data_IF_972319696106
#
_entry.id   IF_972319696106
#
_cell.length_a   1.000
_cell.length_b   1.000
_cell.length_c   1.000
_cell.angle_alpha   90.00
_cell.angle_beta   90.00
_cell.angle_gamma   90.00
#
_symmetry.space_group_name_H-M   'P 1'
#
loop_
_entity.id
_entity.type
_entity.pdbx_description
1 polymer ?
#
# COMPACT_ATOMS: atom_id res chain seq x y z
N UNK A 1 -33.38 2.44 41.90
CA UNK A 1 -33.11 3.34 40.75
C UNK A 1 -31.35 3.18 41.55
N UNK A 2 -30.36 3.03 40.96
CA UNK A 2 -29.35 2.96 40.34
C UNK A 2 -28.73 2.62 38.76
N UNK A 3 -28.93 3.32 38.03
CA UNK A 3 -28.59 3.15 36.30
C UNK A 3 -27.04 2.30 36.54
N UNK A 4 -26.83 0.80 36.12
CA UNK A 4 -25.22 0.36 35.98
C UNK A 4 -24.63 0.63 34.50
N UNK A 5 -23.67 1.09 34.62
CA UNK A 5 -22.79 1.60 33.66
C UNK A 5 -22.70 0.63 32.54
N UNK A 6 -23.31 0.75 31.27
CA UNK A 6 -22.82 0.54 29.95
C UNK A 6 -21.06 0.48 29.78
N UNK A 7 -19.86 -0.62 29.16
CA UNK A 7 -19.02 -0.14 29.01
C UNK A 7 -18.89 0.23 27.69
N UNK A 8 -17.82 0.72 27.22
CA UNK A 8 -17.15 1.25 25.89
C UNK A 8 -16.76 0.16 25.36
N UNK A 9 -17.45 -0.50 23.94
CA UNK A 9 -16.31 -0.89 23.02
C UNK A 9 -15.72 -0.38 22.40
N UNK A 10 -14.41 -0.79 22.57
CA UNK A 10 -13.70 0.56 21.72
C UNK A 10 -13.56 -0.28 20.52
N UNK A 11 -14.30 0.05 19.21
CA UNK A 11 -14.16 -0.01 17.81
C UNK A 11 -12.78 0.97 17.37
N UNK A 12 -11.53 -0.01 17.36
CA UNK A 12 -10.42 -0.16 16.22
C UNK A 12 -10.99 0.04 14.96
N UNK A 13 -11.79 1.39 14.60
CA UNK A 13 -12.18 1.57 13.39
C UNK A 13 -10.95 1.97 12.32
N UNK A 14 -10.50 0.72 11.14
CA UNK A 14 -9.59 1.74 10.34
C UNK A 14 -10.40 3.13 9.78
N UNK A 15 -8.90 4.21 9.43
CA UNK A 15 -9.63 5.39 9.32
C UNK A 15 -10.07 5.40 8.13
N UNK A 16 -11.02 6.01 7.71
CA UNK A 16 -11.83 5.87 6.27
C UNK A 16 -10.67 6.26 5.35
N UNK A 17 -11.22 5.79 4.16
CA UNK A 17 -10.31 6.00 3.24
C UNK A 17 -9.59 7.39 2.48
N UNK A 18 -10.43 8.64 2.68
CA UNK A 18 -10.02 9.66 2.47
C UNK A 18 -9.37 10.27 3.50
N UNK A 19 -9.21 9.69 4.73
CA UNK A 19 -8.04 9.60 5.88
C UNK A 19 -6.71 8.82 5.38
N UNK A 20 -6.58 8.10 5.29
CA UNK A 20 -5.56 7.00 4.58
C UNK A 20 -5.08 7.88 3.52
N UNK A 21 -5.96 8.46 2.40
CA UNK A 21 -5.62 9.14 1.18
C UNK A 21 -4.68 10.63 1.50
N UNK A 22 -5.82 11.65 2.51
CA UNK A 22 -4.93 12.48 3.16
C UNK A 22 -3.52 12.55 3.90
N UNK A 23 -3.21 10.82 4.48
CA UNK A 23 -1.65 10.94 5.58
C UNK A 23 -1.38 10.31 4.25
N UNK A 24 -1.20 10.44 2.98
CA UNK A 24 -0.45 9.66 2.11
C UNK A 24 0.12 10.57 1.30
N UNK A 25 -0.65 11.96 0.88
CA UNK A 25 -0.35 13.02 0.60
C UNK A 25 0.58 14.02 1.58
N UNK A 26 0.10 14.21 2.32
CA UNK A 26 0.80 14.98 3.76
C UNK A 26 2.20 14.22 3.84
N UNK A 27 2.32 13.01 3.52
CA UNK A 27 4.05 12.42 4.12
C UNK A 27 4.52 12.87 2.26
N UNK A 28 3.92 12.66 1.54
CA UNK A 28 4.66 13.24 0.26
C UNK A 28 4.79 14.43 0.00
N UNK A 29 3.77 15.69 0.64
CA UNK A 29 4.45 17.36 0.53
C UNK A 29 5.38 17.40 1.64
N UNK A 30 5.65 16.71 2.51
CA UNK A 30 6.74 17.40 3.77
C UNK A 30 8.42 16.40 3.14
N UNK A 31 8.09 15.33 2.12
CA UNK A 31 9.16 15.05 1.48
C UNK A 31 9.64 15.79 0.58
N UNK A 32 8.94 16.74 -0.17
CA UNK A 32 8.96 17.50 -1.48
C UNK A 32 9.07 18.52 -0.71
N UNK A 33 8.69 19.06 0.28
CA UNK A 33 9.19 20.35 1.04
C UNK A 33 10.66 20.37 1.51
N UNK A 34 11.21 19.18 2.28
CA UNK A 34 12.63 18.64 2.92
C UNK A 34 13.55 19.02 1.48
N UNK A 35 13.07 18.33 0.25
CA UNK A 35 13.76 18.43 -0.48
C UNK A 35 14.12 19.61 -1.67
N UNK A 36 13.21 20.65 -1.24
CA UNK A 36 13.35 21.84 -1.56
C UNK A 36 14.39 23.00 -0.72
N UNK A 37 14.10 22.52 0.74
CA UNK A 37 15.01 23.18 1.77
C UNK A 37 16.70 22.79 1.62
N UNK A 38 16.93 21.55 1.02
CA UNK A 38 17.90 20.94 0.70
C UNK A 38 18.74 21.45 -0.12
N UNK A 39 17.74 21.24 -1.48
CA UNK A 39 18.44 21.93 -2.48
C UNK A 39 19.01 23.56 -2.65
N UNK A 40 17.90 24.50 -1.92
CA UNK A 40 18.08 25.72 -1.53
C UNK A 40 19.42 26.15 -0.39
N UNK A 41 19.74 24.90 0.40
CA UNK A 41 20.98 24.70 0.82
C UNK A 41 22.40 25.09 0.34
N UNK A 42 22.05 23.95 -0.82
CA UNK A 42 23.39 23.44 -1.90
C UNK A 42 23.05 24.79 -2.52
N UNK A 43 22.15 25.15 -3.08
CA UNK A 43 22.28 26.51 -4.24
C UNK A 43 22.78 27.87 -3.03
N UNK A 44 22.62 28.16 -2.02
CA UNK A 44 23.12 28.73 -1.18
C UNK A 44 24.79 28.85 -1.37
N UNK A 45 25.06 27.58 -0.71
CA UNK A 45 26.64 27.36 -0.96
C UNK A 45 26.84 27.49 -2.40
N UNK A 46 26.49 27.05 -3.46
CA UNK A 46 27.14 27.24 -4.81
C UNK A 46 27.10 28.73 -4.92
N UNK A 47 26.55 29.48 -4.50
CA UNK A 47 25.99 30.84 -5.14
C UNK A 47 27.08 31.46 -4.14
N UNK A 48 27.54 31.31 -3.04
CA UNK A 48 28.54 31.93 -2.34
C UNK A 48 30.04 31.62 -3.22
N UNK A 49 30.21 30.26 -3.59
CA UNK A 49 31.48 29.84 -3.96
C UNK A 49 31.47 30.28 -5.43
N UNK A 50 30.31 30.77 -6.18
CA UNK A 50 30.47 31.28 -7.63
C UNK A 50 30.39 33.02 -7.30
N UNK A 51 30.07 33.90 -6.14
CA UNK A 51 30.42 34.93 -5.79
C UNK A 51 32.01 35.47 -5.82
N UNK A 52 32.20 34.55 -4.78
CA UNK A 52 33.63 34.86 -4.10
C UNK A 52 34.91 34.11 -5.18
N UNK A 53 34.09 33.23 -6.65
CA UNK A 53 35.09 32.90 -7.43
C UNK A 53 35.23 33.99 -8.52
N UNK A 54 34.22 34.04 -8.50
CA UNK A 54 34.08 35.34 -9.97
C UNK A 54 34.61 37.07 -9.57
N UNK A 55 34.50 37.39 -8.10
CA UNK A 55 34.91 38.13 -7.54
C UNK A 55 36.74 38.28 -7.15
N UNK A 56 37.27 37.42 -6.65
CA UNK A 56 38.56 37.14 -6.34
C UNK A 56 39.68 36.41 -7.27
N UNK A 57 38.87 35.13 -7.83
CA UNK A 57 39.37 34.33 -9.04
C UNK A 57 39.13 35.24 -10.41
N UNK A 58 38.49 35.84 -10.44
CA UNK A 58 38.14 36.11 -12.19
C UNK A 58 38.34 37.78 -12.22
N UNK A 59 38.34 38.45 -10.86
CA UNK A 59 38.01 39.97 -11.10
C UNK A 59 37.08 40.98 -11.05
N UNK A 60 36.05 39.97 -11.58
CA UNK A 60 34.66 40.68 -12.22
C UNK A 60 34.15 41.85 -11.27
N UNK A 61 34.17 42.81 -11.79
CA UNK A 61 33.18 43.76 -10.56
C UNK A 61 31.78 43.84 -10.46
N UNK A 62 31.76 43.04 -9.50
CA UNK A 62 30.22 42.72 -9.00
C UNK A 62 29.48 43.59 -7.47
N UNK A 63 28.47 43.59 -8.12
CA UNK A 63 28.10 44.48 -7.10
C UNK A 63 27.47 43.70 -5.97
N UNK A 64 28.12 43.41 -5.13
CA UNK A 64 28.38 42.78 -3.81
C UNK A 64 27.54 43.04 -2.69
N UNK A 65 27.40 44.18 -2.27
CA UNK A 65 26.37 44.25 -1.35
C UNK A 65 25.03 43.76 -1.66
N UNK A 66 24.67 44.42 -3.25
CA UNK A 66 23.08 44.15 -3.00
C UNK A 66 23.33 42.32 -3.47
N UNK A 67 24.30 41.39 -3.88
CA UNK A 67 24.51 39.92 -3.87
C UNK A 67 23.73 39.42 -2.69
N UNK A 68 24.96 39.78 -1.93
CA UNK A 68 24.75 39.55 -0.10
C UNK A 68 23.48 39.49 0.18
N UNK A 69 22.70 40.80 0.06
CA UNK A 69 21.59 41.00 0.77
C UNK A 69 20.56 40.20 0.37
N UNK A 70 20.53 39.61 -1.42
CA UNK A 70 19.85 38.99 -2.00
C UNK A 70 20.08 37.54 -1.19
N UNK A 71 21.00 36.94 -1.15
CA UNK A 71 21.40 35.53 -0.68
C UNK A 71 21.11 35.78 0.80
N UNK A 72 21.22 36.53 1.65
CA UNK A 72 20.72 37.05 3.08
C UNK A 72 19.04 36.65 3.55
N UNK A 73 18.77 37.37 2.79
CA UNK A 73 17.47 36.93 2.01
C UNK A 73 16.67 35.72 1.82
N UNK A 74 17.28 34.79 1.33
CA UNK A 74 17.19 33.52 0.31
C UNK A 74 17.22 32.87 1.88
N UNK A 75 18.41 33.24 2.82
CA UNK A 75 19.31 32.22 4.09
C UNK A 75 18.07 32.79 4.63
N UNK A 76 17.75 33.46 4.91
CA UNK A 76 16.64 33.92 6.12
C UNK A 76 15.52 33.22 5.69
N UNK A 77 15.04 33.06 4.36
CA UNK A 77 13.63 32.53 3.73
C UNK A 77 13.44 30.92 4.38
N UNK A 78 14.73 30.97 3.94
CA UNK A 78 14.97 28.85 3.94
C UNK A 78 15.56 28.63 5.11
N UNK A 79 15.65 29.40 6.27
CA UNK A 79 15.48 28.96 7.82
C UNK A 79 14.13 28.78 8.58
N UNK A 80 13.64 30.42 8.28
CA UNK A 80 11.83 30.53 8.54
C UNK A 80 11.50 29.48 7.44
N UNK A 81 11.15 28.82 6.97
CA UNK A 81 11.03 27.66 6.20
C UNK A 81 10.90 26.65 6.68
N UNK A 82 12.00 26.57 7.08
CA UNK A 82 13.02 25.10 7.93
C UNK A 82 12.31 24.96 9.00
N UNK A 83 12.01 26.48 10.27
CA UNK A 83 11.39 26.45 11.25
C UNK A 83 9.87 26.43 11.25
N UNK A 84 9.31 26.81 10.85
CA UNK A 84 7.70 27.00 10.10
C UNK A 84 7.08 25.44 9.93
N UNK A 85 8.38 24.55 9.25
CA UNK A 85 7.81 22.98 8.96
C UNK A 85 7.98 22.21 10.26
N UNK A 86 9.27 22.67 10.91
CA UNK A 86 8.91 21.94 12.17
C UNK A 86 7.96 21.98 13.18
N UNK A 87 7.35 23.24 12.79
CA UNK A 87 6.14 23.13 14.04
C UNK A 87 5.04 22.71 13.45
N UNK A 88 4.87 23.13 12.15
CA UNK A 88 3.66 22.38 11.19
C UNK A 88 3.92 21.72 10.32
N UNK A 89 2.97 20.47 10.44
CA UNK A 89 2.94 19.36 9.77
C UNK A 89 2.84 18.84 8.26
N UNK A 90 1.62 19.94 7.40
CA UNK A 90 0.99 19.91 6.72
C UNK A 90 1.15 20.67 5.82
N UNK A 91 1.95 20.04 4.72
CA UNK A 91 2.41 20.94 3.38
C UNK A 91 1.41 21.04 2.25
N UNK A 92 1.01 21.82 1.55
CA UNK A 92 0.22 22.15 0.82
C UNK A 92 0.42 22.42 -0.69
N UNK A 93 0.32 21.78 -1.61
CA UNK A 93 0.48 22.43 -2.81
C UNK A 93 0.44 24.15 -3.11
N UNK A 94 0.24 24.63 -2.33
CA UNK A 94 0.03 26.03 -2.40
C UNK A 94 1.33 27.17 -1.98
N UNK A 95 2.25 26.10 -0.75
CA UNK A 95 3.18 26.24 -0.41
C UNK A 95 4.41 26.47 -0.72
N UNK A 96 4.41 25.05 -1.49
CA UNK A 96 5.51 24.46 -2.20
C UNK A 96 5.59 25.35 -3.61
N UNK A 97 4.42 26.13 -4.00
CA UNK A 97 4.48 27.08 -5.12
C UNK A 97 4.59 28.41 -5.04
N UNK A 98 4.62 28.68 -3.41
CA UNK A 98 4.76 30.22 -2.76
C UNK A 98 6.29 30.17 -2.75
N UNK A 99 6.98 28.77 -2.23
CA UNK A 99 8.19 28.66 -2.25
C UNK A 99 9.01 28.74 -3.79
N UNK A 100 8.68 27.54 -4.78
CA UNK A 100 9.70 27.78 -5.58
C UNK A 100 8.94 29.73 -6.31
N UNK A 101 8.02 30.34 -6.24
CA UNK A 101 8.04 31.75 -6.49
C UNK A 101 9.25 32.60 -6.07
N UNK A 102 9.47 32.49 -4.81
CA UNK A 102 10.47 33.18 -4.04
C UNK A 102 11.76 32.58 -4.81
N UNK A 103 12.22 31.59 -4.83
CA UNK A 103 13.26 31.01 -5.55
C UNK A 103 13.50 31.76 -7.16
N UNK A 104 12.76 31.47 -7.92
CA UNK A 104 12.67 32.36 -9.33
C UNK A 104 12.97 33.66 -9.34
N UNK A 105 11.79 34.50 -8.32
CA UNK A 105 11.83 35.89 -7.70
C UNK A 105 13.75 36.05 -7.21
N UNK A 106 14.40 35.29 -6.31
CA UNK A 106 16.08 35.86 -5.58
C UNK A 106 16.51 35.11 -7.18
N UNK A 107 16.83 33.90 -7.81
CA UNK A 107 17.35 33.59 -8.80
C UNK A 107 17.59 35.27 -10.04
N UNK A 108 15.76 35.53 -9.92
CA UNK A 108 15.88 36.85 -11.30
C UNK A 108 16.85 38.14 -10.65
N UNK A 109 16.18 38.39 -9.43
CA UNK A 109 17.21 39.51 -9.10
C UNK A 109 18.93 39.12 -8.42
N UNK A 110 18.99 38.12 -8.76
CA UNK A 110 20.71 37.67 -8.34
C UNK A 110 21.12 38.12 -10.17
N UNK A 111 20.72 37.38 -11.20
CA UNK A 111 20.99 37.27 -12.56
C UNK A 111 20.98 39.04 -13.14
N UNK A 112 19.82 39.60 -12.56
CA UNK A 112 19.50 41.12 -12.58
C UNK A 112 20.87 41.69 -12.42
N UNK A 113 21.69 41.63 -11.60
CA UNK A 113 22.68 42.15 -10.89
C UNK A 113 24.23 41.60 -10.94
N UNK A 114 24.14 40.45 -12.06
CA UNK A 114 25.04 39.67 -12.56
C UNK A 114 25.20 39.90 -14.11
N UNK A 115 24.59 40.52 -14.91
CA UNK A 115 24.38 40.59 -16.33
C UNK A 115 23.36 40.46 -17.19
N UNK A 116 22.41 40.05 -16.04
CA UNK A 116 21.16 39.81 -16.83
C UNK A 116 20.85 38.77 -17.69
N UNK A 117 20.37 38.64 -18.73
CA UNK A 117 20.20 37.19 -19.47
C UNK A 117 21.26 36.66 -20.46
N UNK A 118 22.57 37.69 -20.42
CA UNK A 118 24.07 36.93 -20.75
C UNK A 118 24.76 36.85 -19.59
N UNK A 119 24.09 36.29 -18.60
CA UNK A 119 24.79 35.50 -17.29
C UNK A 119 25.06 34.23 -17.81
N UNK A 120 25.93 33.10 -17.77
CA UNK A 120 26.11 31.64 -18.57
C UNK A 120 25.48 31.07 -16.78
N UNK A 121 24.65 30.97 -15.82
CA UNK A 121 24.00 30.90 -15.12
C UNK A 121 22.22 31.13 -15.45
N UNK A 122 22.08 31.71 -16.94
CA UNK A 122 20.75 32.15 -16.61
C UNK A 122 19.60 30.50 -16.68
N UNK A 123 20.67 29.82 -17.57
CA UNK A 123 20.21 28.45 -17.68
C UNK A 123 19.92 27.33 -16.35
N UNK A 124 20.03 28.04 -14.98
CA UNK A 124 19.51 27.95 -13.51
C UNK A 124 18.05 27.94 -13.86
N UNK A 125 17.24 28.93 -14.18
CA UNK A 125 15.81 28.47 -15.05
C UNK A 125 15.21 27.22 -14.80
N UNK A 126 15.97 26.95 -16.03
CA UNK A 126 15.99 25.13 -16.12
C UNK A 126 15.73 24.69 -14.98
N UNK A 127 16.14 24.34 -14.54
CA UNK A 127 16.25 23.82 -13.11
C UNK A 127 15.36 24.04 -11.82
N UNK A 128 14.77 25.48 -12.06
CA UNK A 128 13.30 25.66 -11.49
C UNK A 128 12.19 25.32 -12.08
N UNK A 129 12.53 25.49 -13.18
CA UNK A 129 11.28 24.59 -13.65
C UNK A 129 10.87 23.11 -13.56
N UNK A 130 11.99 22.41 -14.11
CA UNK A 130 12.46 21.19 -13.97
C UNK A 130 12.07 20.58 -12.16
N UNK A 131 12.31 21.15 -10.94
CA UNK A 131 11.94 21.00 -9.53
C UNK A 131 10.34 21.56 -9.64
N UNK A 132 9.70 22.37 -10.55
CA UNK A 132 8.07 22.73 -9.82
C UNK A 132 7.40 21.73 -11.27
N UNK A 133 7.88 20.88 -11.91
CA UNK A 133 7.29 19.67 -12.91
C UNK A 133 7.18 18.80 -11.68
N UNK A 134 8.02 18.22 -11.03
CA UNK A 134 8.68 17.36 -10.24
C UNK A 134 8.02 17.67 -8.71
N UNK A 135 7.83 18.34 -8.26
CA UNK A 135 7.44 19.16 -6.57
C UNK A 135 5.58 19.10 -6.75
N UNK A 136 5.00 20.12 -8.10
CA UNK A 136 3.98 20.52 -8.00
C UNK A 136 2.92 19.82 -8.82
N UNK A 137 1.51 20.13 -8.73
CA UNK A 137 0.57 19.45 -9.49
C UNK A 137 0.99 20.33 -10.85
N UNK A 138 0.64 19.79 -11.70
CA UNK A 138 0.30 20.38 -13.47
C UNK A 138 -0.27 21.27 -13.66
N UNK A 139 -0.46 21.98 -12.89
CA UNK A 139 -1.50 23.07 -13.31
C UNK A 139 -0.35 24.36 -12.58
N UNK A 140 0.08 24.14 -11.72
CA UNK A 140 1.16 25.10 -11.05
C UNK A 140 2.67 25.15 -11.12
N UNK A 141 3.00 23.86 -12.13
CA UNK A 141 4.06 23.85 -12.84
C UNK A 141 3.80 24.81 -13.97
N UNK A 142 3.02 24.67 -15.14
CA UNK A 142 2.27 25.49 -16.46
C UNK A 142 2.73 27.16 -15.75
N UNK A 143 1.87 27.54 -14.32
CA UNK A 143 2.44 29.23 -13.75
C UNK A 143 3.69 29.17 -13.30
N UNK A 144 4.36 28.70 -13.08
CA UNK A 144 5.42 28.53 -12.44
C UNK A 144 6.89 28.82 -14.04
N UNK A 145 6.00 28.25 -14.89
CA UNK A 145 7.01 28.22 -16.29
C UNK A 145 6.39 29.06 -16.72
N UNK A 146 5.32 29.58 -17.06
CA UNK A 146 5.07 31.25 -17.30
C UNK A 146 5.84 32.12 -16.98
N UNK A 147 5.80 32.19 -15.57
CA UNK A 147 6.36 33.35 -14.55
C UNK A 147 7.61 33.34 -15.47
N UNK A 148 8.41 31.97 -14.78
CA UNK A 148 9.68 32.07 -15.06
C UNK A 148 10.18 32.16 -16.66
N UNK A 149 9.64 32.18 -17.70
CA UNK A 149 9.88 32.72 -18.97
C UNK A 149 9.48 34.25 -19.21
N UNK A 150 8.56 34.41 -18.33
CA UNK A 150 8.64 36.14 -17.99
C UNK A 150 9.41 36.80 -17.66
N UNK A 151 10.23 36.52 -16.48
CA UNK A 151 11.35 36.61 -15.96
C UNK A 151 12.40 36.81 -16.60
N UNK A 152 12.75 35.69 -17.63
CA UNK A 152 13.58 35.48 -18.40
C UNK A 152 13.75 36.21 -19.76
N UNK A 153 12.77 36.64 -19.97
CA UNK A 153 12.41 38.13 -21.01
C UNK A 153 12.52 38.94 -20.55
N UNK A 154 12.09 39.71 -19.68
CA UNK A 154 12.62 40.40 -19.25
C UNK A 154 13.86 40.90 -18.37
N UNK A 155 14.71 40.14 -18.32
CA UNK A 155 15.91 39.92 -17.88
C UNK A 155 16.56 39.98 -18.84
N UNK A 156 15.86 39.49 -20.10
CA UNK A 156 16.64 39.86 -22.02
C UNK A 156 16.47 41.13 -22.13
N UNK A 157 15.59 41.99 -22.05
CA UNK A 157 15.02 43.47 -22.82
C UNK A 157 15.92 44.25 -21.73
N UNK A 158 15.59 44.08 -19.91
CA UNK A 158 15.91 45.10 -19.52
C UNK A 158 16.92 44.74 -18.43
N UNK A 159 17.63 43.39 -18.64
CA UNK A 159 18.75 43.21 -18.00
C UNK A 159 20.02 44.18 -18.34
N UNK A 160 20.81 44.59 -17.01
CA UNK A 160 22.05 45.20 -17.44
C UNK A 160 23.24 44.44 -17.59
N UNK A 161 23.72 44.86 -19.20
CA UNK A 161 24.96 43.41 -19.96
C UNK A 161 26.02 44.00 -18.98
N UNK A 162 26.96 43.00 -17.65
CA UNK A 162 28.30 43.07 -17.34
C UNK A 162 28.67 43.45 -18.60
N UNK A 163 29.57 44.13 -18.49
CA UNK A 163 30.58 44.52 -19.73
C UNK A 163 32.16 42.66 -19.22
N UNK A 164 31.92 41.77 -18.98
CA UNK A 164 32.87 40.74 -19.28
C UNK A 164 33.56 41.19 -20.10
N UNK A 165 34.66 41.45 -20.24
CA UNK A 165 35.54 41.34 -21.14
C UNK A 165 35.86 40.24 -21.49
N UNK A 166 35.60 40.54 -23.27
CA UNK A 166 35.01 39.74 -24.60
C UNK A 166 36.53 39.37 -24.48
N UNK A 167 37.21 38.53 -24.30
CA UNK A 167 38.73 38.14 -24.91
C UNK A 167 37.69 37.46 -25.39
N UNK A 168 37.70 37.14 -26.28
CA UNK A 168 36.98 36.31 -27.34
C UNK A 168 38.51 35.35 -27.82
N UNK A 169 39.64 35.66 -27.73
CA UNK A 169 40.71 34.37 -27.90
C UNK A 169 41.03 33.95 -26.96
N UNK A 170 40.50 33.37 -25.88
CA UNK A 170 40.69 32.51 -24.71
C UNK A 170 39.64 31.14 -24.81
N UNK A 171 38.79 31.29 -26.11
CA UNK A 171 37.87 29.49 -26.23
C UNK A 171 37.45 28.97 -25.15
N UNK A 172 38.03 28.16 -24.67
CA UNK A 172 37.81 27.13 -23.41
C UNK A 172 38.06 27.91 -21.85
N UNK A 173 38.95 28.65 -22.03
CA UNK A 173 39.66 29.25 -20.88
C UNK A 173 38.99 30.67 -20.48
N UNK A 174 37.78 31.23 -21.26
CA UNK A 174 36.86 32.30 -21.37
C UNK A 174 36.13 31.87 -19.54
N UNK A 175 35.79 33.05 -18.68
CA UNK A 175 35.05 32.70 -17.83
C UNK A 175 33.62 32.19 -17.79
N UNK A 176 33.54 33.06 -19.49
CA UNK A 176 31.72 32.38 -19.55
C UNK A 176 31.81 31.91 -19.81
N UNK A 177 32.80 30.71 -20.40
CA UNK A 177 32.50 29.49 -21.46
C UNK A 177 32.62 28.17 -20.03
N UNK A 178 33.17 28.93 -19.22
CA UNK A 178 33.72 28.08 -17.81
C UNK A 178 32.16 27.89 -17.21
N UNK A 179 32.33 29.13 -16.56
CA UNK A 179 30.62 29.24 -16.26
C UNK A 179 29.15 28.46 -16.60
N UNK A 180 29.47 28.13 -18.16
CA UNK A 180 28.63 28.00 -19.25
C UNK A 180 28.32 25.87 -18.66
N UNK A 181 29.54 25.81 -18.82
CA UNK A 181 30.01 24.37 -18.82
C UNK A 181 29.59 23.57 -17.16
N UNK A 182 29.96 23.90 -16.05
CA UNK A 182 29.22 23.89 -14.77
C UNK A 182 28.52 24.10 -14.53
N UNK A 183 27.61 25.54 -15.44
CA UNK A 183 26.14 25.16 -15.08
C UNK A 183 25.20 24.15 -15.78
N UNK A 184 25.98 23.87 -17.09
CA UNK A 184 25.56 22.47 -17.71
C UNK A 184 25.47 21.23 -17.38
N UNK A 185 26.75 21.11 -16.30
CA UNK A 185 27.17 20.19 -15.64
C UNK A 185 26.22 19.97 -14.38
N UNK A 186 25.97 21.28 -13.85
CA UNK A 186 25.14 20.88 -12.74
C UNK A 186 23.65 20.82 -12.84
N UNK A 187 23.18 21.11 -14.45
CA UNK A 187 22.12 20.85 -15.02
C UNK A 187 21.56 19.81 -15.19
N UNK A 188 22.63 18.60 -15.83
CA UNK A 188 22.71 17.54 -16.13
C UNK A 188 22.94 16.71 -14.86
N UNK A 189 23.56 16.67 -14.12
CA UNK A 189 23.87 16.08 -12.85
C UNK A 189 22.86 15.75 -11.94
N UNK A 190 21.84 16.77 -11.97
CA UNK A 190 20.60 17.11 -11.05
C UNK A 190 19.51 16.66 -11.88
N UNK A 191 19.44 16.45 -13.35
CA UNK A 191 17.76 15.86 -14.34
C UNK A 191 18.73 14.61 -14.12
N UNK A 192 19.81 13.92 -14.20
CA UNK A 192 19.94 12.42 -14.14
C UNK A 192 19.63 11.87 -12.65
N UNK A 193 19.87 12.91 -12.18
CA UNK A 193 19.59 12.15 -10.34
C UNK A 193 18.42 12.14 -9.85
N UNK A 194 17.53 12.95 -10.92
CA UNK A 194 15.93 13.21 -10.55
C UNK A 194 15.58 11.74 -11.23
N UNK A 195 15.86 12.05 -12.57
CA UNK A 195 14.97 11.08 -13.70
C UNK A 195 15.25 9.73 -13.09
N UNK A 196 16.61 9.19 -12.61
CA UNK A 196 17.07 8.06 -11.88
C UNK A 196 16.16 7.65 -11.03
N UNK A 197 16.16 8.65 -10.21
CA UNK A 197 15.33 8.58 -8.80
C UNK A 197 13.77 8.51 -9.09
N UNK A 198 13.08 8.99 -10.16
CA UNK A 198 11.53 9.16 -10.21
C UNK A 198 11.62 7.59 -11.20
N UNK A 199 12.05 7.23 -12.20
CA UNK A 199 12.59 5.84 -12.69
C UNK A 199 12.13 4.58 -11.72
N UNK A 200 13.05 4.90 -10.54
CA UNK A 200 13.32 3.90 -9.40
C UNK A 200 11.93 3.66 -8.97
N UNK A 201 11.79 5.09 -8.55
CA UNK A 201 10.08 5.19 -7.57
C UNK A 201 8.97 5.02 -8.79
N UNK A 202 9.04 4.79 -9.71
CA UNK A 202 7.62 4.18 -10.84
C UNK A 202 8.27 2.54 -10.88
N UNK A 203 9.21 2.06 -11.02
CA UNK A 203 9.35 0.30 -10.83
C UNK A 203 9.04 -0.04 -9.62
N UNK A 204 9.35 0.62 -8.67
CA UNK A 204 8.97 0.25 -7.43
C UNK A 204 7.17 0.18 -7.35
N UNK A 205 6.75 0.94 -7.70
CA UNK A 205 5.53 0.99 -7.73
C UNK A 205 4.48 0.12 -8.44
N UNK A 206 5.49 -0.13 -9.46
CA UNK A 206 4.28 -0.93 -10.60
C UNK A 206 4.69 -2.47 -10.64
N UNK A 207 5.77 -2.85 -9.86
CA UNK A 207 6.50 -3.97 -8.94
C UNK A 207 5.09 -4.79 -8.21
N UNK A 208 5.13 -3.25 -6.81
CA UNK A 208 4.40 -3.72 -6.33
C UNK A 208 2.76 -4.07 -6.52
N UNK A 209 2.48 -2.76 -7.57
CA UNK A 209 1.47 -3.08 -7.88
C UNK A 209 0.62 -4.26 -8.44
N UNK A 210 1.73 -4.59 -9.42
CA UNK A 210 1.97 -6.53 -10.05
C UNK A 210 1.23 -7.44 -8.70
N UNK A 211 2.25 -7.02 -8.05
CA UNK A 211 1.98 -8.26 -6.79
C UNK A 211 0.63 -8.29 -5.86
N UNK A 212 0.34 -6.90 -6.12
CA UNK A 212 -1.29 -7.46 -5.52
C UNK A 212 -1.82 -7.81 -6.18
N UNK A 213 -1.81 -7.46 -7.74
CA UNK A 213 -2.73 -7.79 -8.45
C UNK A 213 -2.70 -9.66 -8.59
N UNK A 214 -1.64 -10.17 -9.12
CA UNK A 214 -1.23 -11.18 -8.58
C UNK A 214 -2.22 -12.01 -7.55
N UNK A 215 -1.92 -11.57 -6.73
CA UNK A 215 -2.34 -12.09 -4.94
C UNK A 215 -3.98 -12.34 -6.15
N UNK A 216 -4.56 -10.96 -5.73
CA UNK A 216 -5.63 -11.15 -6.45
C UNK A 216 -6.33 -12.04 -7.04
N UNK A 217 -5.60 -12.69 -8.20
CA UNK A 217 -6.06 -13.44 -9.27
C UNK A 217 -5.89 -14.64 -8.56
N UNK A 218 -5.04 -14.97 -8.03
CA UNK A 218 -4.53 -15.88 -6.99
C UNK A 218 -6.32 -16.63 -5.72
N UNK A 219 -6.35 -15.55 -5.47
CA UNK A 219 -7.86 -15.56 -4.43
C UNK A 219 -8.83 -15.73 -5.00
N UNK A 220 -8.99 -14.86 -6.31
CA UNK A 220 -10.26 -15.32 -6.92
C UNK A 220 -10.50 -16.53 -7.60
N UNK A 221 -9.40 -17.32 -8.24
CA UNK A 221 -9.22 -18.68 -8.18
C UNK A 221 -9.42 -19.71 -7.41
N UNK A 222 -8.95 -19.41 -6.08
CA UNK A 222 -9.23 -20.19 -5.28
C UNK A 222 -10.86 -20.19 -4.80
N UNK A 223 -11.55 -18.89 -5.06
CA UNK A 223 -13.31 -18.47 -4.17
C UNK A 223 -13.68 -19.37 -5.84
N UNK A 224 -13.38 -19.59 -6.91
CA UNK A 224 -13.89 -19.81 -8.04
C UNK A 224 -13.91 -21.42 -8.10
N UNK A 225 -12.74 -22.28 -7.50
CA UNK A 225 -12.44 -23.41 -7.52
C UNK A 225 -13.45 -23.92 -6.25
N UNK A 226 -13.69 -23.18 -4.70
CA UNK A 226 -14.19 -23.45 -3.89
C UNK A 226 -16.09 -23.28 -4.62
N UNK A 227 -16.32 -21.91 -5.43
CA UNK A 227 -17.88 -22.33 -5.69
C UNK A 227 -17.79 -23.41 -6.84
N UNK A 228 -17.10 -23.89 -7.61
CA UNK A 228 -17.36 -25.55 -8.43
C UNK A 228 -17.36 -26.66 -7.76
N UNK A 229 -16.47 -26.75 -6.71
CA UNK A 229 -16.28 -27.86 -6.04
C UNK A 229 -17.50 -27.90 -4.65
N UNK A 230 -18.07 -26.82 -4.19
CA UNK A 230 -19.35 -26.79 -3.57
C UNK A 230 -20.25 -27.23 -4.26
N UNK A 231 -20.55 -26.39 -5.15
CA UNK A 231 -21.44 -26.38 -6.58
C UNK A 231 -21.95 -28.39 -6.83
N UNK A 232 -20.44 -29.29 -7.04
CA UNK A 232 -20.40 -30.19 -7.50
C UNK A 232 -20.58 -31.48 -6.36
N UNK A 233 -20.22 -30.99 -5.10
CA UNK A 233 -20.42 -31.54 -3.73
C UNK A 233 -22.23 -31.80 -3.85
N UNK A 234 -22.67 -30.47 -4.03
CA UNK A 234 -24.58 -30.82 -3.98
C UNK A 234 -24.92 -31.64 -4.36
N UNK A 235 -24.99 -31.35 -6.32
CA UNK A 235 -24.98 -32.56 -6.79
C UNK A 235 -24.26 -33.72 -6.87
N UNK A 236 -23.62 -34.25 -6.29
CA UNK A 236 -23.34 -35.72 -6.00
C UNK A 236 -23.70 -36.16 -4.89
N UNK A 237 -23.86 -35.07 -3.73
CA UNK A 237 -24.68 -35.82 -2.18
C UNK A 237 -26.18 -36.09 -2.11
N UNK A 238 -27.15 -35.50 -3.27
CA UNK A 238 -28.19 -36.15 -3.43
C UNK A 238 -28.40 -37.59 -3.87
N UNK A 239 -27.60 -38.31 -5.40
CA UNK A 239 -27.36 -39.68 -5.76
C UNK A 239 -26.87 -40.30 -4.77
N UNK A 240 -25.78 -39.72 -4.39
CA UNK A 240 -24.93 -40.48 -2.93
C UNK A 240 -25.90 -41.14 -1.76
N UNK A 241 -26.73 -40.00 -1.08
CA UNK A 241 -28.17 -40.23 -0.39
C UNK A 241 -29.05 -41.28 -0.64
N UNK A 242 -29.25 -41.04 -2.02
CA UNK A 242 -30.53 -42.12 -2.44
C UNK A 242 -29.72 -43.24 -2.53
N UNK A 243 -28.57 -43.67 -3.14
CA UNK A 243 -28.06 -44.77 -3.58
C UNK A 243 -27.88 -45.90 -1.98
N UNK A 244 -27.31 -45.06 -0.95
CA UNK A 244 -27.22 -45.10 0.45
C UNK A 244 -28.72 -45.94 1.09
N UNK A 245 -29.98 -45.44 0.66
CA UNK A 245 -30.82 -45.94 1.10
C UNK A 245 -31.49 -46.90 0.48
N UNK A 246 -31.11 -46.67 -0.72
CA UNK A 246 -31.68 -48.06 -1.84
C UNK A 246 -31.17 -49.32 -1.24
N UNK A 247 -29.62 -49.30 -0.62
CA UNK A 247 -28.64 -50.56 -0.38
C UNK A 247 -28.98 -51.14 0.94
N UNK A 248 -29.50 -50.32 2.01
CA UNK A 248 -29.61 -50.04 2.90
C UNK A 248 -31.05 -51.09 2.96
N UNK A 249 -32.10 -50.30 2.14
CA UNK A 249 -33.35 -51.06 1.89
C UNK A 249 -33.39 -52.66 1.07
N UNK A 250 -32.07 -53.14 0.40
CA UNK A 250 -31.64 -54.41 -0.24
C UNK A 250 -30.81 -55.17 0.37
N UNK A 251 -30.06 -54.70 1.98
CA UNK A 251 -29.57 -55.45 3.30
C UNK A 251 -30.61 -55.84 3.73
N UNK A 252 -31.74 -55.47 3.84
CA UNK A 252 -32.94 -55.96 5.15
C UNK A 252 -34.20 -56.61 4.02
N UNK A 253 -34.01 -56.78 2.63
CA UNK A 253 -34.85 -57.70 1.75
C UNK A 253 -34.43 -59.36 1.79
N UNK A 254 -35.71 -60.32 2.08
CA UNK A 254 -35.22 -61.37 2.02
C UNK A 254 -34.20 -62.36 0.95
N UNK A 255 -34.80 -61.93 -0.41
CA UNK A 255 -33.91 -62.02 -1.59
C UNK A 255 -32.86 -61.99 -1.20
N UNK A 256 -32.10 -61.13 -0.58
CA UNK A 256 -30.29 -61.02 -0.23
C UNK A 256 -30.00 -61.43 1.33
N UNK A 257 -31.02 -61.31 1.92
CA UNK A 257 -30.47 -61.68 3.47
C UNK A 257 -30.54 -63.35 3.21
N UNK A 258 -30.97 -64.30 2.48
CA UNK A 258 -31.03 -65.43 1.99
C UNK A 258 -30.00 -65.85 1.54
N UNK A 259 -28.97 -64.96 0.82
CA UNK A 259 -27.60 -65.23 0.38
C UNK A 259 -26.50 -64.57 0.85
N UNK A 260 -25.60 -65.29 1.42
CA UNK A 260 -24.53 -64.76 1.88
C UNK A 260 -23.52 -64.03 1.35
N UNK A 261 -23.49 -64.63 -0.04
CA UNK A 261 -22.72 -63.87 -1.11
C UNK A 261 -22.98 -62.80 -1.15
N UNK A 262 -24.33 -62.60 -1.83
CA UNK A 262 -25.17 -61.56 -2.15
C UNK A 262 -24.89 -59.86 -1.25
N UNK A 263 -25.44 -60.61 0.31
CA UNK A 263 -25.56 -59.93 1.53
C UNK A 263 -23.60 -59.45 1.36
N UNK A 264 -22.91 -60.16 1.24
CA UNK A 264 -21.12 -59.50 1.31
C UNK A 264 -21.05 -58.64 0.39
N UNK A 265 -21.44 -58.87 -0.81
CA UNK A 265 -21.55 -57.46 -2.11
C UNK A 265 -22.84 -56.20 -1.74
N UNK A 266 -23.80 -56.59 -1.25
CA UNK A 266 -24.66 -55.07 -0.49
C UNK A 266 -23.34 -54.15 0.35
N UNK A 267 -23.04 -54.93 1.17
CA UNK A 267 -22.14 -54.37 2.12
C UNK A 267 -20.88 -53.86 1.69
N UNK A 268 -20.27 -53.89 1.10
CA UNK A 268 -19.10 -53.71 -0.13
C UNK A 268 -19.62 -52.46 -0.81
N UNK A 269 -20.73 -52.36 -1.64
CA UNK A 269 -20.96 -51.64 -2.52
C UNK A 269 -21.74 -50.29 -1.23
N UNK A 270 -22.18 -50.57 -0.13
CA UNK A 270 -22.60 -50.03 0.78
C UNK A 270 -21.26 -48.67 1.57
N UNK A 271 -19.79 -49.73 1.60
CA UNK A 271 -18.72 -49.12 2.42
C UNK A 271 -18.48 -47.98 1.09
N UNK A 272 -18.76 -48.60 0.07
CA UNK A 272 -17.85 -47.61 -1.33
C UNK A 272 -18.89 -46.18 -1.52
N UNK A 273 -19.85 -46.59 -1.03
CA UNK A 273 -21.11 -45.46 -1.16
C UNK A 273 -20.43 -44.06 0.10
N UNK A 274 -20.12 -45.00 0.85
CA UNK A 274 -20.14 -44.17 2.24
C UNK A 274 -18.41 -43.32 2.38
N UNK A 275 -17.52 -43.92 1.51
CA UNK A 275 -16.72 -43.69 0.91
C UNK A 275 -16.91 -42.20 0.38
N UNK A 276 -17.32 -42.59 -0.67
CA UNK A 276 -17.74 -41.63 -1.78
C UNK A 276 -18.17 -40.31 -0.81
N UNK A 277 -19.36 -40.47 -0.04
CA UNK A 277 -20.08 -39.61 0.85
C UNK A 277 -19.10 -38.49 1.49
N UNK A 278 -18.27 -39.63 2.31
CA UNK A 278 -17.29 -38.82 3.01
C UNK A 278 -16.16 -37.86 2.56
N UNK A 279 -15.35 -38.56 1.22
CA UNK A 279 -15.24 -37.79 0.06
C UNK A 279 -15.61 -36.39 -0.10
N UNK A 280 -16.72 -36.56 -0.62
CA UNK A 280 -17.40 -35.24 -0.86
C UNK A 280 -17.65 -34.70 -0.05
N UNK A 281 -18.14 -34.28 1.33
CA UNK A 281 -18.29 -33.69 2.42
C UNK A 281 -16.84 -33.08 2.64
N UNK A 282 -15.73 -34.28 2.48
CA UNK A 282 -14.55 -33.40 2.55
C UNK A 282 -14.12 -32.07 1.90
N UNK A 283 -14.25 -32.12 0.36
CA UNK A 283 -14.73 -30.92 -0.51
C UNK A 283 -15.23 -29.97 0.21
N UNK A 284 -16.69 -30.14 0.69
CA UNK A 284 -17.51 -28.82 0.99
C UNK A 284 -16.63 -28.11 2.20
N UNK A 285 -16.19 -28.97 2.78
CA UNK A 285 -15.82 -28.28 4.10
C UNK A 285 -14.55 -27.25 3.70
N UNK A 286 -13.33 -28.16 2.78
CA UNK A 286 -12.42 -27.45 2.28
C UNK A 286 -12.75 -25.89 1.26
N UNK A 287 -14.01 -26.38 0.67
CA UNK A 287 -14.43 -25.20 -0.33
C UNK A 287 -15.08 -23.89 0.66
N UNK A 288 -16.26 -24.50 1.90
CA UNK A 288 -16.17 -23.87 2.93
C UNK A 288 -15.67 -22.48 3.60
N UNK A 289 -14.36 -23.25 4.18
CA UNK A 289 -13.02 -22.48 4.28
C UNK A 289 -12.45 -21.58 3.74
N UNK A 290 -12.39 -21.60 2.39
CA UNK A 290 -12.12 -20.54 1.48
C UNK A 290 -13.27 -19.60 1.14
N UNK A 291 -14.67 -19.60 1.46
CA UNK A 291 -15.73 -18.77 1.58
C UNK A 291 -15.50 -17.93 2.91
N UNK A 292 -15.16 -18.46 3.69
CA UNK A 292 -15.47 -17.82 5.23
C UNK A 292 -17.03 -17.71 5.91
N UNK A 293 -17.98 -18.45 5.04
CA UNK A 293 -19.44 -18.02 5.10
C UNK A 293 -20.25 -19.07 5.96
N UNK A 294 -19.48 -19.41 6.83
CA UNK A 294 -19.99 -19.86 8.27
C UNK A 294 -19.39 -19.57 9.39
N UNK A 295 -18.74 -17.85 9.64
CA UNK A 295 -18.05 -17.73 10.54
C UNK A 295 -19.40 -16.86 11.18
N UNK A 296 -19.93 -17.45 12.36
CA UNK A 296 -21.10 -16.57 13.18
C UNK A 296 -20.12 -16.38 14.55
N UNK A 297 -20.41 -15.05 15.18
CA UNK A 297 -19.85 -14.67 16.37
C UNK A 297 -20.79 -15.12 17.60
N UNK A 298 -20.32 -16.17 18.27
CA UNK A 298 -21.22 -16.56 19.24
C UNK A 298 -20.22 -17.06 20.41
N UNK A 299 -20.63 -17.49 21.35
CA UNK A 299 -19.57 -17.80 22.57
C UNK A 299 -18.98 -19.55 22.68
N UNK A 300 -17.75 -19.63 23.42
CA UNK A 300 -17.50 -20.97 23.10
C UNK A 300 -18.39 -21.86 23.87
N UNK A 301 -18.84 -21.69 25.44
CA UNK A 301 -20.47 -22.15 26.01
C UNK A 301 -21.60 -22.31 24.88
N UNK A 302 -21.95 -21.48 24.53
CA UNK A 302 -23.32 -21.70 23.34
C UNK A 302 -22.97 -22.42 22.45
N UNK A 303 -21.90 -21.96 21.61
CA UNK A 303 -21.15 -22.97 20.94
C UNK A 303 -21.20 -24.67 21.07
N UNK A 304 -20.48 -25.03 21.95
CA UNK A 304 -20.63 -26.61 22.61
C UNK A 304 -22.00 -27.14 23.02
N UNK A 305 -22.27 -26.37 23.34
CA UNK A 305 -23.71 -26.40 23.93
C UNK A 305 -24.63 -27.13 22.95
N UNK A 306 -24.91 -26.33 21.91
CA UNK A 306 -25.46 -26.98 20.52
C UNK A 306 -24.55 -27.86 20.05
N UNK A 307 -23.81 -27.77 19.58
CA UNK A 307 -22.87 -28.95 18.68
C UNK A 307 -23.18 -30.51 19.58
N UNK A 308 -23.63 -30.26 21.01
CA UNK A 308 -23.71 -31.28 21.62
C UNK A 308 -24.77 -32.15 21.62
N UNK A 309 -25.76 -31.02 21.49
CA UNK A 309 -27.68 -31.37 21.54
C UNK A 309 -27.80 -31.90 19.89
N UNK A 310 -27.45 -31.38 18.91
CA UNK A 310 -27.57 -31.44 17.75
C UNK A 310 -26.51 -33.06 17.28
N UNK A 311 -25.80 -33.40 17.92
CA UNK A 311 -25.08 -34.45 17.66
C UNK A 311 -25.73 -35.26 18.38
N UNK A 312 -26.22 -35.36 19.61
CA UNK A 312 -27.57 -36.13 20.27
C UNK A 312 -28.47 -36.80 19.58
N UNK A 313 -29.04 -35.40 19.10
CA UNK A 313 -30.64 -35.76 18.19
C UNK A 313 -30.33 -36.35 16.84
N UNK A 314 -29.16 -36.60 16.54
CA UNK A 314 -29.07 -37.38 15.09
C UNK A 314 -28.19 -38.44 15.21
N UNK A 315 -27.68 -38.79 16.39
CA UNK A 315 -27.46 -40.37 16.52
C UNK A 315 -28.16 -41.27 17.63
N UNK A 316 -29.16 -41.82 17.45
CA UNK A 316 -30.24 -42.62 18.18
C UNK A 316 -29.44 -43.52 19.44
N UNK A 317 -29.38 -43.35 20.71
CA UNK A 317 -28.98 -44.28 21.54
C UNK A 317 -27.24 -44.51 21.87
N UNK A 318 -26.78 -43.42 22.38
CA UNK A 318 -25.35 -43.45 23.27
C UNK A 318 -25.57 -42.45 24.43
N UNK A 319 -24.86 -43.15 25.92
CA UNK A 319 -24.89 -42.12 26.78
C UNK A 319 -23.76 -41.25 26.73
N UNK A 320 -23.81 -40.44 26.07
CA UNK A 320 -22.42 -39.27 26.62
C UNK A 320 -23.06 -38.17 27.34
N UNK A 321 -22.24 -38.44 28.40
CA UNK A 321 -21.96 -37.45 29.55
C UNK A 321 -21.46 -36.35 28.84
N UNK A 322 -22.11 -35.35 29.07
CA UNK A 322 -21.41 -33.51 28.75
C UNK A 322 -21.20 -32.71 29.84
N UNK A 323 -20.03 -32.71 30.23
CA UNK A 323 -19.83 -31.24 31.65
C UNK A 323 -19.27 -30.51 30.94
N UNK A 324 -19.75 -29.29 30.84
CA UNK A 324 -19.15 -27.92 30.28
C UNK A 324 -18.16 -27.17 31.57
N UNK A 325 -16.81 -26.93 31.43
CA UNK A 325 -16.03 -26.52 32.32
C UNK A 325 -15.28 -25.71 31.94
N UNK A 326 -15.78 -24.71 30.77
CA UNK A 326 -14.89 -23.80 30.31
C UNK A 326 -14.65 -22.32 31.36
N UNK A 327 -15.78 -22.25 32.27
CA UNK A 327 -15.68 -21.17 33.37
C UNK A 327 -16.23 -19.80 33.00
N UNK A 328 -15.60 -18.51 32.66
CA UNK A 328 -15.55 -17.61 31.77
C UNK A 328 -16.59 -17.89 30.66
N UNK A 329 -17.59 -17.53 30.20
CA UNK A 329 -17.83 -17.36 28.09
C UNK A 329 -17.67 -16.47 27.63
N UNK A 330 -16.49 -16.93 26.84
CA UNK A 330 -15.72 -15.69 26.00
C UNK A 330 -16.09 -16.16 24.71
N UNK A 331 -16.57 -14.71 23.94
CA UNK A 331 -16.86 -14.37 22.73
C UNK A 331 -15.90 -15.67 21.82
N UNK A 332 -16.39 -16.10 20.82
CA UNK A 332 -15.67 -17.09 19.94
C UNK A 332 -15.80 -17.23 18.50
N UNK A 333 -15.30 -16.87 17.39
CA UNK A 333 -15.81 -16.94 15.98
C UNK A 333 -15.80 -18.18 15.77
N UNK A 334 -17.06 -19.24 15.53
CA UNK A 334 -17.41 -20.57 15.02
C UNK A 334 -17.75 -20.74 13.58
N UNK A 335 -17.17 -21.60 13.20
CA UNK A 335 -17.34 -21.93 11.46
C UNK A 335 -18.15 -23.17 11.35
N UNK A 336 -18.83 -24.07 10.19
CA UNK A 336 -18.83 -24.98 10.21
C UNK A 336 -18.13 -25.90 10.11
N UNK A 337 -16.56 -25.79 10.18
CA UNK A 337 -15.62 -26.72 10.13
C UNK A 337 -15.26 -27.01 10.95
N UNK A 338 -15.09 -26.41 12.25
CA UNK A 338 -15.01 -26.58 13.17
C UNK A 338 -15.85 -27.38 14.36
N UNK A 339 -16.87 -26.35 13.98
CA UNK A 339 -18.41 -27.99 14.09
C UNK A 339 -17.91 -29.16 13.94
N UNK A 340 -17.85 -29.62 12.52
CA UNK A 340 -17.92 -31.01 11.92
C UNK A 340 -16.80 -31.24 12.55
N UNK A 341 -15.57 -30.73 12.70
CA UNK A 341 -14.44 -31.47 13.26
C UNK A 341 -14.52 -32.01 14.76
N UNK A 342 -15.10 -31.44 15.71
CA UNK A 342 -15.62 -32.22 16.61
C UNK A 342 -16.45 -33.19 16.46
N UNK A 343 -17.48 -33.12 15.74
CA UNK A 343 -18.42 -34.21 15.45
C UNK A 343 -17.72 -35.53 15.19
N UNK A 344 -16.85 -35.09 14.08
CA UNK A 344 -15.59 -36.47 13.76
C UNK A 344 -15.12 -36.61 14.48
N UNK A 345 -14.69 -36.18 16.08
CA UNK A 345 -13.95 -36.60 16.95
C UNK A 345 -14.84 -37.59 17.90
N UNK A 346 -16.13 -36.92 17.83
CA UNK A 346 -16.97 -37.60 18.73
C UNK A 346 -17.60 -38.65 18.12
N UNK A 347 -17.46 -39.08 16.73
CA UNK A 347 -17.76 -40.51 15.95
C UNK A 347 -16.86 -41.05 16.10
N UNK A 348 -15.32 -41.07 15.99
CA UNK A 348 -14.06 -42.15 16.37
C UNK A 348 -14.31 -42.46 17.59
N UNK A 349 -14.59 -41.50 18.57
CA UNK A 349 -15.07 -41.79 19.84
C UNK A 349 -15.84 -42.44 20.19
N UNK A 350 -16.99 -42.37 19.85
CA UNK A 350 -18.03 -43.32 19.84
C UNK A 350 -17.93 -44.55 19.23
N UNK A 351 -17.44 -44.82 17.97
CA UNK A 351 -17.04 -46.04 16.80
C UNK A 351 -15.79 -47.11 18.30
N UNK A 352 -14.98 -46.51 18.91
CA UNK A 352 -13.75 -46.64 19.77
C UNK A 352 -14.42 -47.32 20.88
N UNK A 353 -15.42 -46.81 21.21
CA UNK A 353 -16.47 -47.14 22.60
C UNK A 353 -17.02 -48.67 22.38
N UNK A 354 -17.96 -49.01 21.11
CA UNK A 354 -18.05 -50.42 20.75
C UNK A 354 -17.41 -51.38 20.64
N UNK A 355 -16.52 -50.89 20.53
CA UNK A 355 -15.49 -51.94 20.64
C UNK A 355 -14.57 -52.29 21.78
N UNK A 356 -14.91 -51.66 22.91
CA UNK A 356 -14.97 -51.40 24.17
C UNK A 356 -15.69 -52.93 25.27
N UNK A 357 -16.60 -53.07 24.40
CA UNK A 357 -17.88 -53.74 25.20
C UNK A 357 -17.91 -55.19 24.84
N UNK A 358 -16.50 -55.83 25.14
CA UNK A 358 -16.45 -57.36 24.70
C UNK A 358 -15.25 -57.47 26.16
N UNK A 359 -15.59 -57.95 27.18
CA UNK A 359 -14.92 -58.26 27.68
C UNK A 359 -16.02 -58.84 29.15
#
# INVERSE_FOLDING_TARGET
MPRQTEPSVIEGSLPPAAARVRGVNHATGLKNMQLLIQLRWIAVVGQIITIAAAYFGYGIQLPLKHLLTVLACLVAFNVVSQLHWRAHREVTNGELFFALLVDVSMLTSQLYLSGGATNPFAFLYLLQVTLAALLLEAWSTWTIFAITATCFASLAWFGVPLSIPAEQDRGLFSPYMQGMLICFALNAALLVIFITRISRNLRKRDARLAHLRQRAAEEEHIVRMGLLASGAAHELGTPLATLAVILGDWARLPSFTSDPELLQEVDEMQAQVQRCKAIVTGILLSAGEARGESSEKTTVCTFMDELVDEWRSTRAATALIYDNQFGQDLTMVSDSALKQTICNVLDNAQEASQHLKLE
#
